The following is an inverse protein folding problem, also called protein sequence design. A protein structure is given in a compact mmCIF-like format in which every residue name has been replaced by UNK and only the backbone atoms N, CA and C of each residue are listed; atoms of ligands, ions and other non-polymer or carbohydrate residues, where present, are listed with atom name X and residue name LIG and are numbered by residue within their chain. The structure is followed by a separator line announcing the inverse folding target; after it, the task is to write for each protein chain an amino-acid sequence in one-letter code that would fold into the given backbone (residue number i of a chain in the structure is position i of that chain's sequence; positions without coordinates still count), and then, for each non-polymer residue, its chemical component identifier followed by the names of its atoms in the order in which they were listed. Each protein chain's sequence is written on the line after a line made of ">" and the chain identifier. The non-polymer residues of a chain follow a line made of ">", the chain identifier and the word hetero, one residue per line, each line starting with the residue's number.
data_IF_942704484460
#
_entry.id   IF_942704484460
#
_cell.length_a   1.000
_cell.length_b   1.000
_cell.length_c   1.000
_cell.angle_alpha   90.00
_cell.angle_beta   90.00
_cell.angle_gamma   90.00
#
_symmetry.space_group_name_H-M   'P 1'
#
loop_
_entity.id
_entity.type
_entity.pdbx_description
1 polymer ?
#
# COMPACT_ATOMS: atom_id res chain seq x y z
N UNK A 1 -28.01 -25.13 1.49
CA UNK A 1 -26.17 -24.86 1.23
C UNK A 1 -25.59 -23.21 0.86
N UNK A 2 -25.81 -22.56 1.57
CA UNK A 2 -24.98 -20.79 1.83
C UNK A 2 -23.63 -21.28 1.50
N UNK A 3 -23.39 -21.34 -0.12
CA UNK A 3 -22.28 -21.35 -0.83
C UNK A 3 -21.60 -19.69 -1.25
N UNK A 4 -20.40 -19.91 -0.76
CA UNK A 4 -19.48 -18.94 -1.19
C UNK A 4 -19.77 -17.39 -0.60
N UNK A 5 -18.46 -17.30 0.55
CA UNK A 5 -18.18 -16.16 1.19
C UNK A 5 -17.98 -14.78 0.06
N UNK A 6 -18.53 -13.69 0.48
CA UNK A 6 -18.00 -12.43 -0.54
C UNK A 6 -16.75 -12.51 -0.42
N UNK A 7 -15.86 -12.22 -1.82
CA UNK A 7 -14.79 -11.89 -2.04
C UNK A 7 -14.47 -9.87 -0.98
N UNK A 8 -13.71 -10.37 -0.19
CA UNK A 8 -13.70 -9.57 0.93
C UNK A 8 -12.95 -8.60 0.11
N UNK A 9 -12.92 -7.49 -0.54
CA UNK A 9 -12.32 -6.37 -1.11
C UNK A 9 -11.53 -5.59 -0.62
N UNK A 10 -12.11 -5.52 1.26
CA UNK A 10 -11.69 -4.96 2.39
C UNK A 10 -10.57 -5.97 2.70
N UNK A 11 -10.81 -7.01 2.73
CA UNK A 11 -9.43 -8.30 3.66
C UNK A 11 -7.97 -8.33 2.84
N UNK A 12 -8.70 -7.68 1.16
CA UNK A 12 -7.40 -8.00 0.61
C UNK A 12 -6.76 -6.57 0.40
N UNK A 13 -7.60 -5.10 0.22
CA UNK A 13 -6.73 -3.92 0.89
C UNK A 13 -6.28 -3.82 1.71
N UNK A 14 -6.76 -4.31 2.70
CA UNK A 14 -6.72 -4.56 4.11
C UNK A 14 -4.95 -4.52 4.31
N UNK A 15 -4.95 -5.86 3.60
CA UNK A 15 -3.60 -7.12 3.67
C UNK A 15 -1.93 -6.45 2.45
N UNK A 16 -2.55 -5.32 1.69
CA UNK A 16 -1.74 -4.47 0.86
C UNK A 16 -1.40 -3.61 1.42
N UNK A 17 -2.46 -3.42 2.48
CA UNK A 17 -2.22 -1.74 3.15
C UNK A 17 -1.45 -1.89 3.65
N UNK A 18 -1.75 -2.87 4.78
CA UNK A 18 -0.59 -3.59 6.27
C UNK A 18 0.64 -3.63 5.70
N UNK A 19 0.46 -4.59 4.15
CA UNK A 19 2.45 -4.82 3.27
C UNK A 19 3.53 -3.11 3.43
N UNK A 20 2.63 -2.58 2.92
CA UNK A 20 3.12 -1.22 2.63
C UNK A 20 3.42 -0.83 3.87
N UNK A 21 2.89 -0.55 4.85
CA UNK A 21 2.96 0.41 6.24
C UNK A 21 4.14 -0.69 6.53
N UNK A 22 4.08 -2.22 6.61
CA UNK A 22 5.46 -2.47 6.99
C UNK A 22 6.55 -2.58 6.03
N UNK A 23 6.32 -2.09 4.80
CA UNK A 23 7.68 -2.02 4.32
C UNK A 23 7.91 -0.96 4.27
N UNK A 24 7.31 0.72 4.83
CA UNK A 24 7.56 1.87 5.21
C UNK A 24 8.40 1.70 6.40
N UNK A 25 7.97 0.63 7.27
CA UNK A 25 8.69 0.41 8.56
C UNK A 25 9.94 0.45 8.37
N UNK A 26 9.53 -0.66 7.87
CA UNK A 26 11.73 -1.53 7.45
C UNK A 26 12.36 -0.18 6.82
N UNK A 27 11.82 0.11 5.62
CA UNK A 27 12.62 0.94 5.20
C UNK A 27 12.79 2.10 6.03
N UNK A 28 12.07 2.88 7.24
CA UNK A 28 12.56 3.84 8.18
C UNK A 28 13.26 3.58 8.71
N UNK A 29 13.23 2.29 9.40
CA UNK A 29 14.10 1.56 10.21
C UNK A 29 15.88 1.31 9.65
N UNK A 30 15.73 0.57 8.42
CA UNK A 30 16.90 0.69 7.54
C UNK A 30 18.10 2.14 7.43
N UNK A 31 17.31 2.97 6.54
CA UNK A 31 17.57 4.60 7.26
C UNK A 31 18.63 4.34 8.75
N UNK A 32 18.49 4.33 9.78
CA UNK A 32 19.21 4.12 11.00
C UNK A 32 20.38 2.68 10.99
N UNK A 33 20.05 2.03 10.15
CA UNK A 33 20.78 1.14 10.81
C UNK A 33 22.12 0.93 9.29
N UNK A 34 22.35 1.42 8.43
CA UNK A 34 22.76 1.72 7.32
C UNK A 34 22.72 2.98 6.50
N UNK A 35 23.57 4.22 6.69
CA UNK A 35 23.53 5.34 6.14
C UNK A 35 24.82 5.07 5.11
N UNK A 36 24.76 4.40 4.09
CA UNK A 36 25.37 4.22 3.39
C UNK A 36 25.19 5.59 1.98
N UNK A 37 23.20 5.61 1.67
CA UNK A 37 22.96 6.82 1.29
C UNK A 37 21.73 7.23 1.35
N UNK A 38 22.20 8.14 2.43
CA UNK A 38 21.18 9.08 3.11
C UNK A 38 20.32 10.03 2.49
N UNK A 39 21.13 10.38 1.27
CA UNK A 39 20.21 11.36 0.04
C UNK A 39 19.27 10.70 -0.76
N UNK A 40 19.85 9.85 -1.16
CA UNK A 40 18.56 9.02 -1.95
C UNK A 40 17.65 8.70 -1.15
N UNK A 41 17.40 8.03 0.08
CA UNK A 41 16.63 7.79 0.76
C UNK A 41 15.72 8.72 1.22
N UNK A 42 15.82 10.11 1.57
CA UNK A 42 15.35 11.38 1.93
C UNK A 42 14.77 11.55 0.42
N UNK A 43 15.07 11.89 -0.88
CA UNK A 43 14.66 12.17 -2.27
C UNK A 43 13.90 11.11 -2.03
N UNK A 44 13.63 9.96 -2.02
CA UNK A 44 12.61 8.86 -2.24
C UNK A 44 11.22 9.28 -1.84
N UNK A 45 11.44 9.16 -0.22
CA UNK A 45 10.40 9.53 0.71
C UNK A 45 10.21 10.72 0.42
N UNK A 46 9.99 11.72 0.06
CA UNK A 46 10.10 13.30 -0.62
C UNK A 46 8.96 13.04 -1.87
N UNK A 47 9.67 11.91 -2.54
CA UNK A 47 8.36 12.00 -3.58
C UNK A 47 7.42 11.07 -3.51
N UNK A 48 7.73 9.98 -2.68
CA UNK A 48 5.91 9.28 -2.22
C UNK A 48 5.77 9.60 -1.45
N UNK A 49 6.07 10.47 -0.46
CA UNK A 49 5.03 11.38 0.33
C UNK A 49 5.37 12.81 0.76
N UNK A 50 3.91 13.10 0.17
CA UNK A 50 3.75 14.42 -0.30
C UNK A 50 3.72 15.08 1.55
N UNK A 51 4.69 15.79 1.48
CA UNK A 51 4.81 17.15 3.02
C UNK A 51 6.15 16.42 3.70
N UNK A 52 6.72 15.32 3.25
CA UNK A 52 8.24 15.20 3.66
C UNK A 52 8.87 16.06 3.94
N UNK A 53 9.66 17.01 4.67
CA UNK A 53 10.78 17.37 4.90
C UNK A 53 11.66 16.76 5.23
N UNK A 54 11.38 16.60 6.66
CA UNK A 54 12.34 15.96 7.56
C UNK A 54 11.91 14.51 8.26
N UNK A 55 13.67 13.57 8.48
CA UNK A 55 13.12 12.64 9.00
C UNK A 55 12.64 12.86 10.73
N UNK A 56 11.61 13.52 10.93
CA UNK A 56 10.55 13.54 11.95
C UNK A 56 10.13 12.18 12.12
N UNK A 57 9.56 12.45 13.37
CA UNK A 57 8.39 11.20 14.22
C UNK A 57 6.65 11.84 13.41
N UNK A 58 6.38 12.74 12.99
CA UNK A 58 5.68 13.72 12.35
C UNK A 58 5.46 13.12 10.78
N UNK A 59 6.89 13.21 10.08
CA UNK A 59 7.16 12.29 8.77
C UNK A 59 6.95 11.12 8.69
N UNK A 60 7.19 10.63 10.07
CA UNK A 60 7.01 8.93 9.87
C UNK A 60 5.54 8.70 10.77
N UNK A 61 4.62 9.21 10.84
CA UNK A 61 3.61 8.96 10.74
C UNK A 61 2.42 9.44 9.85
N UNK A 62 2.79 10.59 9.63
CA UNK A 62 2.25 10.90 8.19
C UNK A 62 2.33 9.73 7.03
N UNK A 63 3.63 9.62 6.48
CA UNK A 63 3.97 8.45 5.83
C UNK A 63 3.95 6.77 6.19
N UNK A 64 3.39 6.41 7.21
CA UNK A 64 2.57 5.14 7.62
C UNK A 64 0.54 5.53 7.68
N UNK A 65 0.61 6.61 7.43
CA UNK A 65 -0.87 6.88 7.23
C UNK A 65 -1.24 6.81 5.85
N UNK A 66 -0.34 7.44 4.81
CA UNK A 66 0.07 7.91 3.63
C UNK A 66 -0.20 6.59 3.20
N UNK A 67 0.87 5.62 3.38
CA UNK A 67 1.16 4.25 2.45
C UNK A 67 0.03 3.58 2.96
N UNK A 68 -0.79 3.29 4.04
CA UNK A 68 -1.81 2.48 4.39
C UNK A 68 -2.75 3.17 3.25
N UNK A 69 -3.31 4.30 2.91
CA UNK A 69 -4.17 4.64 2.31
C UNK A 69 -3.91 4.79 1.09
N UNK A 70 -2.81 4.44 0.54
CA UNK A 70 -2.46 4.21 -0.59
C UNK A 70 -2.33 2.65 -0.88
N UNK A 71 -1.89 1.55 -0.14
CA UNK A 71 -3.04 0.49 -0.43
C UNK A 71 -4.13 0.22 -0.87
N UNK A 72 -5.08 1.34 0.09
CA UNK A 72 -6.37 1.08 -0.61
C UNK A 72 -6.58 1.57 -1.74
N UNK A 73 -6.11 3.10 -1.96
CA UNK A 73 -6.27 2.98 -3.54
C UNK A 73 -5.56 2.27 -4.52
N UNK A 74 -4.42 1.41 -4.35
CA UNK A 74 -4.28 0.65 -5.45
C UNK A 74 -5.28 -0.52 -5.51
N UNK A 75 -5.34 -1.37 -4.50
CA UNK A 75 -6.27 -2.06 -4.40
C UNK A 75 -7.79 -1.80 -5.28
N UNK A 76 -8.08 -0.55 -4.90
CA UNK A 76 -9.15 -0.01 -5.42
C UNK A 76 -9.32 0.25 -6.82
N UNK A 77 -7.93 0.89 -7.18
CA UNK A 77 -8.06 0.65 -8.60
C UNK A 77 -8.07 -0.21 -9.15
N UNK A 78 -6.75 -0.75 -8.74
CA UNK A 78 -6.60 -2.46 -9.49
C UNK A 78 -8.45 -3.36 -9.74
N UNK A 79 -8.91 -3.02 -8.95
CA UNK A 79 -10.35 -4.18 -8.94
C UNK A 79 -11.30 -3.42 -9.71
N UNK A 80 -11.62 -1.74 -10.02
CA UNK A 80 -12.01 -0.78 -10.98
C UNK A 80 -10.74 -1.60 -12.35
N UNK A 81 -9.73 -1.36 -12.56
CA UNK A 81 -9.72 -1.39 -14.08
C UNK A 81 -9.49 -3.13 -13.87
N UNK A 82 -9.18 -3.81 -13.14
CA UNK A 82 -9.18 -5.31 -13.40
C UNK A 82 -10.72 -5.76 -13.80
N UNK A 83 -11.50 -5.16 -12.87
CA UNK A 83 -13.09 -5.28 -13.28
C UNK A 83 -13.78 -5.07 -14.75
N UNK A 84 -13.14 -3.93 -15.07
CA UNK A 84 -13.32 -3.67 -16.69
C UNK A 84 -12.73 -3.98 -17.85
N UNK A 85 -11.88 -4.30 -17.37
CA UNK A 85 -10.94 -5.63 -18.38
C UNK A 85 -11.92 -6.54 -19.03
N UNK A 86 -12.78 -7.05 -18.19
CA UNK A 86 -13.67 -8.12 -18.62
C UNK A 86 -14.99 -8.21 -18.54
N UNK A 87 -15.57 -8.37 -20.37
CA UNK A 87 -16.92 -8.05 -20.53
C UNK A 87 -17.34 -10.02 -20.55
N UNK A 88 -17.20 -10.55 -19.96
CA UNK A 88 -17.83 -11.83 -19.77
C UNK A 88 -17.62 -12.70 -18.36
N UNK A 89 -19.38 -12.71 -18.17
CA UNK A 89 -19.63 -14.12 -17.56
C UNK A 89 -19.10 -14.77 -16.04
N UNK A 90 -19.54 -14.08 -14.86
CA UNK A 90 -19.26 -14.60 -13.47
C UNK A 90 -18.05 -14.06 -12.65
N UNK A 91 -19.16 -14.08 -11.52
CA UNK A 91 -18.54 -13.00 -10.23
C UNK A 91 -17.34 -14.58 -10.15
N UNK A 92 -16.22 -13.63 -9.87
CA UNK A 92 -15.20 -14.04 -9.45
C UNK A 92 -13.86 -12.85 -9.79
N UNK A 93 -13.46 -11.69 -9.23
CA UNK A 93 -13.40 -10.43 -9.06
C UNK A 93 -11.87 -10.83 -8.63
N UNK A 94 -11.11 -11.40 -8.85
CA UNK A 94 -9.59 -10.90 -9.07
C UNK A 94 -8.07 -10.64 -7.68
N UNK A 95 -9.42 -11.57 -6.71
CA UNK A 95 -8.36 -11.58 -5.68
C UNK A 95 -8.14 -13.28 -4.75
N UNK A 96 -7.68 -14.52 -5.40
CA UNK A 96 -7.08 -15.41 -5.18
C UNK A 96 -8.46 -16.85 -5.58
N UNK A 97 -7.85 -17.40 -6.31
CA UNK A 97 -8.32 -18.55 -6.81
C UNK A 97 -7.13 -18.87 -7.74
#
# INVERSE_FOLDING_TARGET
>A
MFKKSPCDYWKCANAVGLFLVALFVICFAWYFIRPVEQELHMQMMKLSFFGFEDMSVVSFILGAIQSYVWGYIVVGLWTLVGCCIKPGKGGGGCCGG
#
